data_IF_178722238869
#
_entry.id   IF_178722238869
#
_cell.length_a   1.000
_cell.length_b   1.000
_cell.length_c   1.000
_cell.angle_alpha   90.00
_cell.angle_beta   90.00
_cell.angle_gamma   90.00
#
_symmetry.space_group_name_H-M   'P 1'
#
loop_
_entity.id
_entity.type
_entity.pdbx_description
1 polymer ?
#
# COMPACT_ATOMS: atom_id res chain seq x y z
N UNK A 1 2.33 10.86 -7.31
CA UNK A 1 1.98 9.56 -7.70
C UNK A 1 3.00 8.68 -8.48
N UNK A 2 3.11 7.69 -8.34
CA UNK A 2 4.01 6.46 -8.60
C UNK A 2 3.73 5.42 -9.84
N UNK A 3 3.91 5.93 -11.07
CA UNK A 3 3.69 4.94 -11.92
C UNK A 3 4.33 3.30 -11.64
N UNK A 4 3.15 2.98 -11.24
CA UNK A 4 3.11 1.44 -11.49
C UNK A 4 2.66 0.98 -12.62
N UNK A 5 3.30 1.07 -13.67
CA UNK A 5 3.49 0.71 -15.17
C UNK A 5 4.14 -1.09 -14.68
N UNK A 6 3.91 -1.97 -14.52
CA UNK A 6 4.60 -3.26 -14.85
C UNK A 6 4.78 -2.84 -16.26
N UNK A 7 6.30 -2.74 -16.64
CA UNK A 7 6.49 -2.83 -17.97
C UNK A 7 6.32 -4.73 -18.46
N UNK A 8 4.99 -4.81 -18.91
CA UNK A 8 5.12 -6.09 -19.71
C UNK A 8 6.02 -6.23 -20.91
N UNK A 9 6.93 -5.55 -21.08
CA UNK A 9 8.34 -5.50 -22.04
C UNK A 9 8.71 -7.12 -22.03
N UNK A 10 9.14 -7.86 -21.02
CA UNK A 10 9.92 -9.34 -21.12
C UNK A 10 9.11 -10.48 -20.59
N UNK A 11 7.75 -10.73 -21.10
CA UNK A 11 7.57 -11.95 -21.19
C UNK A 11 8.63 -12.69 -22.75
N UNK A 12 9.96 -13.06 -21.72
CA UNK A 12 11.08 -14.10 -22.88
C UNK A 12 10.04 -15.25 -22.47
N UNK A 13 9.68 -14.96 -24.26
CA UNK A 13 9.68 -16.49 -24.49
C UNK A 13 10.73 -17.42 -24.80
N UNK A 14 10.51 -18.37 -24.14
CA UNK A 14 11.76 -19.52 -23.70
C UNK A 14 11.46 -20.27 -25.15
N UNK A 15 11.66 -20.12 -26.39
CA UNK A 15 11.45 -21.67 -27.64
C UNK A 15 12.72 -22.29 -27.00
N UNK A 16 12.45 -23.11 -25.82
CA UNK A 16 13.73 -24.88 -26.31
C UNK A 16 13.58 -25.27 -27.66
N UNK A 17 13.59 -24.99 -29.01
CA UNK A 17 14.23 -25.52 -29.63
C UNK A 17 15.59 -25.73 -30.03
N UNK A 18 16.07 -26.75 -28.63
CA UNK A 18 17.04 -27.37 -29.13
C UNK A 18 17.00 -28.40 -30.11
N UNK A 19 18.02 -28.49 -30.94
CA UNK A 19 17.63 -29.89 -31.83
C UNK A 19 17.08 -30.99 -31.60
N UNK A 20 16.36 -31.60 -31.61
CA UNK A 20 16.23 -33.12 -31.49
C UNK A 20 15.53 -33.61 -32.85
N UNK A 21 16.76 -34.21 -33.43
CA UNK A 21 17.55 -34.70 -34.53
C UNK A 21 16.29 -36.36 -34.95
N UNK A 22 15.31 -35.31 -36.24
CA UNK A 22 14.77 -36.97 -36.66
C UNK A 22 13.01 -36.82 -36.49
N UNK A 23 12.27 -36.20 -36.64
CA UNK A 23 10.90 -36.51 -37.35
C UNK A 23 9.85 -34.93 -37.69
N UNK A 24 9.74 -35.33 -38.76
CA UNK A 24 8.68 -34.23 -39.24
C UNK A 24 7.79 -32.88 -38.59
N UNK A 25 6.89 -33.44 -37.51
CA UNK A 25 6.29 -32.60 -36.71
C UNK A 25 6.59 -31.57 -36.00
N UNK A 26 6.96 -30.72 -36.85
CA UNK A 26 7.35 -29.61 -36.34
C UNK A 26 5.54 -28.37 -36.31
N UNK A 27 5.08 -28.10 -35.39
CA UNK A 27 4.00 -27.04 -35.15
C UNK A 27 4.26 -26.18 -35.86
N UNK A 28 4.17 -25.36 -37.16
CA UNK A 28 4.68 -23.94 -37.99
C UNK A 28 3.17 -23.52 -36.90
N UNK A 29 3.23 -22.82 -35.90
CA UNK A 29 2.07 -21.76 -35.73
C UNK A 29 2.17 -20.53 -36.26
N UNK A 30 1.44 -19.91 -36.83
CA UNK A 30 1.34 -18.61 -37.83
C UNK A 30 1.22 -17.77 -36.58
N UNK A 31 2.27 -16.81 -36.97
CA UNK A 31 2.75 -15.21 -36.17
C UNK A 31 1.29 -14.74 -36.07
N UNK A 32 0.02 -14.94 -36.90
CA UNK A 32 -0.95 -13.72 -36.96
C UNK A 32 -2.15 -14.98 -35.53
N UNK A 33 -1.91 -16.03 -35.14
CA UNK A 33 -2.51 -17.01 -34.22
C UNK A 33 -1.73 -16.37 -33.14
N UNK A 34 -0.50 -16.28 -32.70
CA UNK A 34 0.51 -15.95 -31.86
C UNK A 34 -0.25 -14.13 -31.55
N UNK A 35 0.12 -13.23 -32.52
CA UNK A 35 -0.32 -12.21 -32.34
C UNK A 35 -1.79 -11.81 -31.29
N UNK A 36 -2.87 -12.55 -31.92
CA UNK A 36 -4.28 -12.92 -31.45
C UNK A 36 -4.19 -13.19 -29.99
N UNK A 37 -3.28 -14.60 -29.88
CA UNK A 37 -3.09 -15.19 -28.23
C UNK A 37 -3.16 -13.53 -27.27
N UNK A 38 -1.47 -12.99 -27.99
CA UNK A 38 -1.17 -11.72 -26.84
C UNK A 38 -1.79 -11.10 -27.06
N UNK A 39 -3.41 -10.79 -28.07
CA UNK A 39 -4.05 -9.31 -28.15
C UNK A 39 -4.89 -9.65 -26.92
N UNK A 40 -5.67 -11.07 -27.36
CA UNK A 40 -6.85 -11.33 -26.35
C UNK A 40 -6.05 -11.35 -24.49
N UNK A 41 -4.63 -12.07 -23.99
CA UNK A 41 -4.25 -11.86 -23.07
C UNK A 41 -4.34 -10.39 -22.11
N UNK A 42 -3.64 -9.37 -23.38
CA UNK A 42 -3.34 -8.15 -22.47
C UNK A 42 -4.90 -7.38 -23.06
N UNK A 43 -5.89 -7.98 -23.45
CA UNK A 43 -7.15 -7.23 -23.36
C UNK A 43 -7.60 -8.01 -22.20
N UNK A 44 -7.78 -8.92 -21.16
CA UNK A 44 -8.15 -9.41 -20.10
C UNK A 44 -7.31 -9.47 -19.14
N UNK A 45 -6.14 -9.00 -19.38
CA UNK A 45 -5.48 -8.21 -18.10
C UNK A 45 -5.60 -6.91 -17.87
N UNK A 46 -5.98 -6.12 -19.02
CA UNK A 46 -6.07 -4.88 -18.80
C UNK A 46 -7.99 -4.27 -18.45
N UNK A 47 -8.44 -5.69 -18.96
CA UNK A 47 -9.97 -5.57 -18.13
C UNK A 47 -10.15 -5.74 -16.89
N UNK A 48 -9.25 -6.80 -16.20
CA UNK A 48 -9.25 -6.99 -14.94
C UNK A 48 -8.53 -6.26 -14.07
N UNK A 49 -7.29 -5.35 -14.21
CA UNK A 49 -6.69 -4.43 -13.52
C UNK A 49 -7.63 -3.59 -13.72
N UNK A 50 -8.74 -2.98 -14.51
CA UNK A 50 -9.78 -2.15 -14.25
C UNK A 50 -10.89 -2.26 -13.26
N UNK A 51 -10.94 -3.58 -13.32
CA UNK A 51 -11.82 -4.35 -12.15
C UNK A 51 -11.56 -4.11 -10.85
N UNK A 52 -10.16 -4.51 -10.61
CA UNK A 52 -9.21 -4.17 -9.42
C UNK A 52 -9.81 -2.78 -9.08
N UNK A 53 -9.08 -1.79 -9.52
CA UNK A 53 -9.44 -0.67 -9.11
C UNK A 53 -10.41 0.14 -8.76
N UNK A 54 -11.67 -0.73 -9.62
CA UNK A 54 -12.74 -0.23 -9.13
C UNK A 54 -12.92 -0.55 -7.74
N UNK A 55 -12.80 -1.99 -7.39
CA UNK A 55 -13.24 -2.48 -6.23
C UNK A 55 -12.39 -1.79 -5.15
N UNK A 56 -10.60 -1.46 -5.20
CA UNK A 56 -10.48 -0.76 -4.76
C UNK A 56 -10.68 0.60 -4.38
N UNK A 57 -11.11 1.40 -5.07
CA UNK A 57 -11.92 2.52 -5.08
C UNK A 57 -12.91 2.58 -4.15
N UNK A 58 -13.87 1.84 -4.29
CA UNK A 58 -14.98 1.47 -3.38
C UNK A 58 -14.58 0.94 -1.99
N UNK A 59 -13.82 0.58 -1.67
CA UNK A 59 -13.27 0.22 -0.85
C UNK A 59 -12.57 1.35 0.28
N UNK A 60 -11.68 2.31 -0.48
CA UNK A 60 -11.63 3.54 0.19
C UNK A 60 -12.48 4.41 0.24
N UNK A 61 -13.66 4.24 -0.53
CA UNK A 61 -14.97 5.04 0.10
C UNK A 61 -15.66 4.62 0.94
N UNK A 62 -16.01 3.60 0.88
CA UNK A 62 -16.25 2.59 2.05
C UNK A 62 -15.79 2.91 3.89
N UNK A 63 -14.49 3.13 3.55
CA UNK A 63 -13.47 3.09 4.81
C UNK A 63 -13.34 4.70 4.94
N UNK A 64 -13.32 5.48 4.05
CA UNK A 64 -13.29 6.82 4.42
C UNK A 64 -14.94 7.46 4.75
N UNK A 65 -15.97 6.84 4.48
CA UNK A 65 -17.51 6.98 5.32
C UNK A 65 -16.99 6.02 6.79
N UNK A 66 -16.54 5.12 7.31
CA UNK A 66 -16.81 4.76 8.55
C UNK A 66 -14.77 5.28 9.56
N UNK A 67 -14.31 6.39 8.64
CA UNK A 67 -13.54 7.00 8.94
C UNK A 67 -14.46 7.80 9.89
N UNK A 68 -13.94 8.98 11.30
CA UNK A 68 -14.25 9.71 12.09
C UNK A 68 -13.72 10.97 10.88
N UNK A 69 -14.87 11.70 10.27
CA UNK A 69 -14.45 12.88 9.53
C UNK A 69 -13.90 14.21 10.42
N UNK A 70 -14.01 14.16 12.40
CA UNK A 70 -13.35 14.82 12.86
C UNK A 70 -12.18 14.46 13.28
N UNK A 71 -11.14 15.27 12.34
CA UNK A 71 -9.84 15.16 12.80
C UNK A 71 -9.41 15.79 13.95
N UNK A 72 -9.96 15.01 15.40
CA UNK A 72 -10.17 15.93 16.53
C UNK A 72 -8.37 16.29 17.02
N UNK A 73 -8.13 17.20 16.27
CA UNK A 73 -6.61 18.12 16.98
C UNK A 73 -6.12 17.38 18.68
N UNK A 74 -5.45 16.49 18.86
CA UNK A 74 -4.71 16.15 20.35
C UNK A 74 -4.11 17.47 20.72
N UNK A 75 -4.98 18.19 22.10
CA UNK A 75 -4.69 19.03 22.48
C UNK A 75 -2.65 18.94 23.18
N UNK A 76 -2.67 17.83 22.89
CA UNK A 76 -1.38 17.11 23.35
C UNK A 76 0.01 17.23 22.32
N UNK A 77 -0.35 17.20 21.48
CA UNK A 77 0.46 17.08 20.20
C UNK A 77 1.69 18.33 20.66
N UNK A 78 2.05 19.02 21.08
CA UNK A 78 2.80 19.78 21.39
C UNK A 78 4.12 19.32 22.64
N UNK A 79 3.32 18.25 23.63
CA UNK A 79 3.98 17.78 24.76
C UNK A 79 4.67 16.47 23.74
N UNK A 80 3.79 15.83 22.22
CA UNK A 80 4.16 14.66 21.75
C UNK A 80 5.97 14.92 21.51
N UNK A 81 5.94 16.33 20.23
CA UNK A 81 7.17 16.77 20.05
C UNK A 81 7.88 16.90 20.69
N UNK A 82 7.75 17.60 22.12
CA UNK A 82 8.68 17.69 23.29
C UNK A 82 9.29 16.61 23.11
N UNK A 83 8.62 15.36 23.60
CA UNK A 83 8.86 14.25 24.27
C UNK A 83 9.74 13.30 23.26
N UNK A 84 9.07 13.52 21.80
CA UNK A 84 10.12 13.05 20.46
C UNK A 84 11.54 13.68 20.72
N UNK A 85 11.36 14.66 20.67
CA UNK A 85 12.83 15.72 20.43
C UNK A 85 13.81 14.64 21.62
N UNK A 86 13.47 15.23 22.86
CA UNK A 86 14.03 14.69 24.13
C UNK A 86 14.38 13.38 23.69
N UNK A 87 13.75 12.38 23.41
CA UNK A 87 13.77 10.94 23.07
C UNK A 87 14.91 10.91 22.44
N UNK A 88 15.01 11.71 21.16
CA UNK A 88 15.96 11.80 20.09
C UNK A 88 17.40 11.94 20.08
N UNK A 89 17.60 12.90 21.26
CA UNK A 89 18.41 13.79 22.14
C UNK A 89 19.03 12.72 23.10
N UNK A 90 18.83 11.73 23.63
CA UNK A 90 18.80 11.37 24.87
C UNK A 90 18.83 9.86 24.76
N UNK A 91 18.62 9.30 23.42
CA UNK A 91 18.75 7.90 23.20
C UNK A 91 18.99 6.89 24.07
N UNK A 92 20.22 7.05 25.01
CA UNK A 92 21.02 6.03 25.86
C UNK A 92 20.13 6.10 27.39
N UNK A 93 19.87 7.71 27.79
CA UNK A 93 19.31 8.21 28.73
C UNK A 93 17.93 8.40 28.80
N UNK A 94 17.07 7.34 28.72
CA UNK A 94 15.74 7.56 28.30
C UNK A 94 15.46 8.19 29.69
N UNK A 95 16.01 7.85 30.79
CA UNK A 95 15.18 8.63 32.13
C UNK A 95 15.14 10.04 31.81
N UNK A 96 16.22 10.90 31.47
CA UNK A 96 16.15 12.28 31.49
C UNK A 96 14.47 12.94 30.68
N UNK A 97 14.22 11.99 29.73
CA UNK A 97 12.82 12.45 29.50
C UNK A 97 11.35 12.14 30.52
N UNK A 98 11.69 11.63 31.46
CA UNK A 98 10.77 11.32 31.87
C UNK A 98 9.59 12.23 32.97
N UNK A 99 9.81 13.34 32.75
CA UNK A 99 9.16 14.76 33.10
C UNK A 99 8.37 15.02 32.19
N UNK A 100 8.97 14.95 31.19
CA UNK A 100 8.00 15.56 29.48
C UNK A 100 7.26 14.21 29.72
N UNK A 101 7.61 12.52 29.54
CA UNK A 101 6.61 11.55 29.13
C UNK A 101 5.73 11.68 29.98
N UNK A 102 5.89 12.22 31.40
CA UNK A 102 4.50 11.92 32.47
C UNK A 102 3.72 13.26 32.49
N UNK A 103 4.19 14.30 32.24
CA UNK A 103 3.28 15.64 31.46
C UNK A 103 2.31 15.38 29.97
N UNK A 104 3.62 14.31 29.00
CA UNK A 104 2.51 13.67 28.10
C UNK A 104 1.46 12.39 28.44
N UNK A 105 1.63 11.70 29.57
CA UNK A 105 0.75 10.73 29.63
C UNK A 105 -0.52 10.87 30.12
N UNK A 106 -0.35 12.74 31.00
CA UNK A 106 -1.81 13.32 31.78
C UNK A 106 -2.39 13.70 30.86
N UNK A 107 -1.84 14.51 29.49
CA UNK A 107 -2.73 15.16 28.47
C UNK A 107 -3.37 14.31 27.99
N UNK A 108 -2.56 13.20 27.70
CA UNK A 108 -3.32 12.11 26.67
C UNK A 108 -4.33 11.46 28.16
N UNK A 109 -4.42 11.03 28.85
CA UNK A 109 -5.47 10.63 29.68
C UNK A 109 -6.63 11.52 29.99
N UNK A 110 -6.43 12.62 29.75
CA UNK A 110 -7.60 13.79 30.34
C UNK A 110 -8.64 13.71 28.85
N UNK A 111 -7.17 14.13 27.71
CA UNK A 111 -7.94 14.07 26.49
C UNK A 111 -9.41 13.36 25.88
N UNK A 112 -8.33 11.65 26.68
CA UNK A 112 -9.25 10.37 26.25
C UNK A 112 -10.73 10.34 27.01
N UNK A 113 -10.34 10.93 28.39
CA UNK A 113 -11.63 10.96 29.07
C UNK A 113 -12.49 11.76 28.76
N UNK A 114 -11.85 12.88 28.43
CA UNK A 114 -13.14 13.98 27.97
C UNK A 114 -13.84 13.76 26.38
N UNK A 115 -12.58 13.18 25.06
CA UNK A 115 -13.40 12.56 24.62
C UNK A 115 -14.52 11.63 24.39
N UNK A 116 -14.27 10.68 25.52
CA UNK A 116 -15.15 9.43 25.51
C UNK A 116 -16.28 10.17 26.50
N UNK A 117 -16.21 10.69 27.21
CA UNK A 117 -17.46 11.63 27.65
C UNK A 117 -18.49 12.37 26.36
N UNK A 118 -18.10 13.14 26.11
CA UNK A 118 -18.63 13.54 24.76
C UNK A 118 -19.67 12.95 23.96
N UNK A 119 -18.98 11.38 23.52
CA UNK A 119 -19.45 10.56 23.13
C UNK A 119 -21.11 9.52 23.37
N UNK A 120 -21.61 9.44 24.33
CA UNK A 120 -22.56 8.98 25.34
C UNK A 120 -23.79 10.21 24.78
#
# INVERSE_FOLDING_TARGET
>A
MEDNSVAIENITIITNAENMSNDNDRLIIDDNVLIGFKNDILNEFNRGNNEMKKIDNQHYEIFNKFLIKEKVVSPCLEKENNLIQCLSTNRDHFLNCSDILKEFTVCQEKFVREFNINRK
#
